data_IF_931512114595
#
_entry.id   IF_931512114595
#
_cell.length_a   1.000
_cell.length_b   1.000
_cell.length_c   1.000
_cell.angle_alpha   90.00
_cell.angle_beta   90.00
_cell.angle_gamma   90.00
#
_symmetry.space_group_name_H-M   'P 1'
#
loop_
_entity.id
_entity.type
_entity.pdbx_description
1 polymer ?
#
# COMPACT_ATOMS: atom_id res chain seq x y z
N UNK A 1 2.96 -11.31 -21.61
CA UNK A 1 1.42 -10.84 -20.69
C UNK A 1 0.14 -10.99 -20.56
N UNK A 2 -0.71 -11.79 -19.02
CA UNK A 2 -1.55 -12.02 -19.15
C UNK A 2 -2.35 -10.39 -19.02
N UNK A 3 -3.14 -9.72 -19.94
CA UNK A 3 -3.49 -8.30 -19.81
C UNK A 3 -5.21 -9.11 -19.10
N UNK A 4 -5.09 -8.80 -18.01
CA UNK A 4 -6.44 -8.85 -17.61
C UNK A 4 -7.61 -8.16 -17.94
N UNK A 5 -7.88 -8.27 -19.01
CA UNK A 5 -9.03 -7.89 -19.67
C UNK A 5 -10.39 -8.39 -19.74
N UNK A 6 -11.54 -7.57 -19.84
CA UNK A 6 -13.00 -8.79 -20.39
C UNK A 6 -12.41 -9.91 -21.27
N UNK A 7 -11.98 -9.85 -21.84
CA UNK A 7 -12.00 -10.87 -23.10
C UNK A 7 -11.25 -12.12 -22.79
N UNK A 8 -10.17 -11.77 -22.23
CA UNK A 8 -9.45 -13.14 -21.93
C UNK A 8 -10.63 -13.61 -20.26
N UNK A 9 -10.91 -12.91 -19.45
CA UNK A 9 -11.63 -13.40 -18.36
C UNK A 9 -13.10 -14.58 -19.15
N UNK A 10 -13.46 -14.10 -20.20
CA UNK A 10 -14.83 -14.51 -21.18
C UNK A 10 -14.29 -16.04 -21.77
N UNK A 11 -13.03 -15.48 -22.20
CA UNK A 11 -12.12 -16.96 -22.79
C UNK A 11 -11.80 -18.12 -21.82
N UNK A 12 -11.56 -18.24 -20.58
CA UNK A 12 -10.67 -18.31 -19.75
C UNK A 12 -12.27 -19.15 -19.02
N UNK A 13 -13.18 -18.32 -18.65
CA UNK A 13 -14.41 -18.56 -18.50
C UNK A 13 -15.47 -20.01 -19.63
N UNK A 14 -15.17 -19.78 -20.64
CA UNK A 14 -15.29 -20.87 -22.13
C UNK A 14 -14.65 -22.13 -21.76
N UNK A 15 -13.58 -21.77 -21.36
CA UNK A 15 -12.57 -23.04 -21.40
C UNK A 15 -12.78 -24.17 -19.69
N UNK A 16 -13.11 -22.77 -18.80
CA UNK A 16 -13.12 -23.75 -17.84
C UNK A 16 -14.93 -24.51 -17.29
N UNK A 17 -16.29 -23.75 -18.33
CA UNK A 17 -17.22 -24.45 -19.23
C UNK A 17 -16.84 -25.84 -19.90
N UNK A 18 -16.20 -25.53 -20.86
CA UNK A 18 -15.90 -27.22 -21.38
C UNK A 18 -14.80 -28.05 -20.35
N UNK A 19 -14.15 -27.73 -20.03
CA UNK A 19 -13.21 -28.69 -19.19
C UNK A 19 -14.08 -29.57 -17.99
N UNK A 20 -14.79 -28.62 -16.97
CA UNK A 20 -15.86 -29.19 -16.11
C UNK A 20 -17.19 -29.37 -16.21
N UNK A 21 -17.82 -28.54 -17.29
CA UNK A 21 -19.30 -28.65 -17.66
C UNK A 21 -19.66 -27.18 -17.13
N UNK A 22 -20.49 -26.23 -17.94
CA UNK A 22 -21.40 -25.71 -17.64
C UNK A 22 -22.63 -25.31 -16.44
N UNK A 23 -22.77 -26.40 -15.97
CA UNK A 23 -23.85 -27.06 -14.62
C UNK A 23 -22.66 -26.65 -13.55
N UNK A 24 -21.91 -27.31 -13.53
CA UNK A 24 -20.55 -27.21 -12.50
C UNK A 24 -19.75 -26.25 -12.06
N UNK A 25 -19.90 -25.18 -13.35
CA UNK A 25 -18.69 -23.37 -12.93
C UNK A 25 -19.60 -22.94 -11.61
N UNK A 26 -21.29 -22.73 -12.10
CA UNK A 26 -22.26 -22.23 -10.89
C UNK A 26 -21.91 -22.80 -9.57
N UNK A 27 -21.97 -24.08 -9.77
CA UNK A 27 -22.05 -24.55 -8.50
C UNK A 27 -20.38 -24.28 -7.25
N UNK A 28 -19.55 -24.49 -8.17
CA UNK A 28 -18.53 -24.27 -7.51
C UNK A 28 -17.94 -22.88 -7.22
N UNK A 29 -18.41 -21.89 -8.25
CA UNK A 29 -18.86 -20.29 -7.80
C UNK A 29 -19.51 -20.04 -6.35
N UNK A 30 -20.77 -20.71 -6.48
CA UNK A 30 -21.65 -20.68 -5.12
C UNK A 30 -20.71 -21.29 -4.28
N UNK A 31 -20.18 -22.30 -4.18
CA UNK A 31 -19.27 -22.71 -3.12
C UNK A 31 -18.14 -21.98 -2.49
N UNK A 32 -17.30 -21.41 -3.56
CA UNK A 32 -16.10 -20.34 -3.31
C UNK A 32 -16.62 -19.25 -3.16
N UNK A 33 -18.04 -18.72 -3.30
CA UNK A 33 -18.23 -16.91 -2.32
C UNK A 33 -18.99 -17.34 -1.43
N UNK A 34 -19.32 -19.21 -0.60
CA UNK A 34 -19.97 -19.04 0.31
C UNK A 34 -18.70 -19.17 1.14
N UNK A 35 -17.69 -19.19 0.72
CA UNK A 35 -16.59 -19.61 1.77
C UNK A 35 -15.62 -18.31 1.80
N UNK A 36 -15.65 -17.57 0.42
CA UNK A 36 -14.69 -16.31 0.65
C UNK A 36 -15.70 -15.57 1.56
N UNK A 37 -17.10 -15.25 1.19
CA UNK A 37 -17.90 -14.62 2.23
C UNK A 37 -17.72 -14.36 3.84
N UNK A 38 -18.05 -15.91 4.06
CA UNK A 38 -17.48 -16.51 5.55
C UNK A 38 -15.88 -15.21 5.89
N UNK A 39 -15.22 -15.79 4.88
CA UNK A 39 -13.59 -16.07 5.34
C UNK A 39 -13.29 -14.10 5.27
N UNK A 40 -13.83 -13.32 4.64
CA UNK A 40 -13.77 -11.67 4.55
C UNK A 40 -14.53 -11.22 5.58
N UNK A 41 -15.67 -12.20 6.02
CA UNK A 41 -16.21 -11.34 7.54
C UNK A 41 -15.57 -12.02 8.69
N UNK A 42 -14.41 -13.08 9.17
CA UNK A 42 -14.02 -13.21 10.19
C UNK A 42 -12.92 -12.32 9.79
N UNK A 43 -12.52 -12.15 8.29
CA UNK A 43 -11.37 -11.05 8.51
C UNK A 43 -11.60 -9.91 9.10
N UNK A 44 -12.83 -9.31 8.78
CA UNK A 44 -13.26 -7.97 9.26
C UNK A 44 -13.73 -7.93 11.19
N UNK A 45 -14.08 -9.19 11.36
CA UNK A 45 -14.45 -8.94 12.86
C UNK A 45 -12.92 -9.10 13.49
N UNK A 46 -12.15 -10.09 13.22
CA UNK A 46 -10.98 -9.63 13.92
C UNK A 46 -9.64 -8.58 13.54
N UNK A 47 -10.31 -8.02 12.53
CA UNK A 47 -9.58 -6.43 12.52
C UNK A 47 -10.45 -5.67 12.87
N UNK A 48 -11.71 -5.87 13.39
CA UNK A 48 -12.28 -4.62 14.16
C UNK A 48 -12.02 -5.14 15.57
N UNK A 49 -11.57 -5.90 15.79
CA UNK A 49 -11.76 -6.95 17.39
C UNK A 49 -10.02 -5.60 17.80
N UNK A 50 -9.14 -6.21 16.39
CA UNK A 50 -7.56 -5.34 17.03
C UNK A 50 -7.87 -3.62 16.31
N UNK A 51 -8.60 -3.10 15.64
CA UNK A 51 -9.06 -1.63 15.56
C UNK A 51 -9.64 -0.97 16.88
N UNK A 52 -10.34 -2.21 17.75
CA UNK A 52 -11.12 -1.73 18.62
C UNK A 52 -10.00 -1.56 20.18
N UNK A 53 -8.71 -2.44 20.36
CA UNK A 53 -7.95 -2.71 21.04
C UNK A 53 -6.91 -1.48 21.09
N UNK A 54 -6.07 -1.58 19.61
CA UNK A 54 -5.09 -0.68 19.23
C UNK A 54 -5.99 0.85 19.19
N UNK A 55 -7.57 1.24 19.47
CA UNK A 55 -7.77 2.29 19.47
C UNK A 55 -7.15 2.89 21.43
N UNK A 56 -7.10 1.42 22.13
CA UNK A 56 -6.67 1.62 23.20
C UNK A 56 -5.43 2.01 23.90
N UNK A 57 -4.52 0.95 23.12
CA UNK A 57 -3.24 0.99 22.74
C UNK A 57 -2.38 1.97 22.32
N UNK A 58 -3.27 3.56 20.92
CA UNK A 58 -2.78 4.36 20.69
C UNK A 58 -3.01 5.17 21.51
N UNK A 59 -4.21 5.50 22.50
CA UNK A 59 -4.04 6.30 23.62
C UNK A 59 -3.28 6.13 24.67
N UNK A 60 -2.78 5.28 25.29
CA UNK A 60 -1.59 4.47 26.01
C UNK A 60 -0.20 4.83 25.18
N UNK A 61 0.00 4.50 24.00
CA UNK A 61 0.79 4.34 23.44
C UNK A 61 1.43 6.49 23.13
N UNK A 62 0.18 7.14 22.95
CA UNK A 62 0.49 8.41 22.83
C UNK A 62 0.82 9.12 24.12
N UNK A 63 0.45 8.79 25.12
CA UNK A 63 0.86 9.22 26.34
C UNK A 63 1.82 8.76 26.95
N UNK A 64 2.80 7.87 26.81
CA UNK A 64 3.71 7.13 26.65
C UNK A 64 4.75 8.15 26.13
N UNK A 65 4.78 8.10 24.68
CA UNK A 65 5.49 9.13 23.84
C UNK A 65 5.27 10.91 24.37
N UNK A 66 4.25 11.15 24.55
CA UNK A 66 3.81 12.31 25.43
C UNK A 66 5.03 12.41 27.11
N UNK A 67 5.27 11.44 27.87
CA UNK A 67 6.04 11.50 28.64
C UNK A 67 7.36 11.38 28.35
N UNK A 68 7.51 10.80 27.25
CA UNK A 68 8.88 10.31 26.93
C UNK A 68 9.76 11.99 26.42
N UNK A 69 8.82 12.59 25.71
CA UNK A 69 9.09 13.72 25.04
C UNK A 69 9.19 15.40 25.84
N UNK A 70 8.98 15.24 27.15
CA UNK A 70 8.73 15.74 27.99
C UNK A 70 9.49 15.67 29.22
N UNK A 71 10.41 14.43 28.97
CA UNK A 71 12.22 13.87 29.51
C UNK A 71 13.10 14.51 28.41
N UNK A 72 12.94 14.51 27.40
CA UNK A 72 13.92 14.89 26.71
C UNK A 72 14.00 16.81 25.94
N UNK A 73 13.01 17.14 26.84
CA UNK A 73 13.37 18.68 26.72
C UNK A 73 13.43 19.32 28.15
N UNK A 74 14.25 18.56 28.76
CA UNK A 74 15.07 19.51 30.10
C UNK A 74 16.22 19.57 30.02
N UNK A 75 16.85 19.24 28.85
CA UNK A 75 18.55 19.24 28.38
C UNK A 75 18.63 21.09 27.74
N UNK A 76 19.44 21.98 28.40
CA UNK A 76 19.21 23.22 27.75
C UNK A 76 20.63 22.92 26.89
N UNK A 77 20.77 23.17 25.72
CA UNK A 77 21.54 24.31 24.89
C UNK A 77 21.53 25.44 24.44
N UNK A 78 22.16 26.55 25.19
CA UNK A 78 21.50 27.87 24.70
C UNK A 78 23.31 28.02 24.25
N UNK A 79 23.62 29.05 23.37
CA UNK A 79 23.39 29.78 22.04
C UNK A 79 24.86 29.63 21.59
N UNK A 80 25.19 29.12 20.04
CA UNK A 80 26.40 30.19 19.14
C UNK A 80 25.14 30.37 17.64
N UNK A 81 25.69 31.13 17.09
CA UNK A 81 25.32 32.09 16.36
C UNK A 81 26.01 32.17 15.03
N UNK A 82 26.30 32.85 13.88
CA UNK A 82 25.13 32.24 12.82
C UNK A 82 26.08 32.00 11.62
N UNK A 83 25.47 31.18 10.57
CA UNK A 83 26.05 31.45 8.96
C UNK A 83 25.12 30.12 8.62
N UNK A 84 24.82 31.13 7.19
CA UNK A 84 23.82 30.76 6.34
C UNK A 84 24.21 29.50 5.41
N UNK A 85 23.38 28.95 3.99
CA UNK A 85 22.03 28.45 3.91
C UNK A 85 22.84 27.37 2.80
N UNK A 86 22.17 25.94 3.67
CA UNK A 86 21.96 24.76 2.73
C UNK A 86 21.35 23.93 2.37
N UNK A 87 20.17 24.25 1.44
CA UNK A 87 19.19 23.10 1.41
C UNK A 87 19.37 22.38 0.58
N UNK A 88 19.33 20.89 1.92
CA UNK A 88 19.68 19.57 0.84
C UNK A 88 18.20 19.20 0.95
N UNK A 89 17.16 19.45 -0.34
CA UNK A 89 16.34 18.85 -1.09
C UNK A 89 16.26 17.18 -1.20
N UNK A 90 15.71 17.20 -0.08
CA UNK A 90 15.13 15.17 0.22
C UNK A 90 14.37 14.75 -0.73
N UNK A 91 14.49 14.96 -2.22
CA UNK A 91 12.99 15.14 -3.17
C UNK A 91 13.82 14.31 -4.02
N UNK A 92 15.15 14.68 -4.22
CA UNK A 92 15.70 13.29 -5.58
C UNK A 92 16.31 11.87 -5.12
N UNK A 93 16.30 11.60 -3.84
CA UNK A 93 16.40 9.98 -3.75
C UNK A 93 15.17 9.12 -3.73
N UNK A 94 13.94 9.66 -3.64
CA UNK A 94 12.79 9.27 -3.87
C UNK A 94 12.65 8.95 -5.44
N UNK A 95 12.98 9.63 -6.73
CA UNK A 95 12.28 9.91 -7.64
C UNK A 95 13.39 8.43 -8.41
N UNK A 96 14.83 8.88 -8.19
CA UNK A 96 16.10 7.83 -8.48
C UNK A 96 15.34 6.30 -8.13
N UNK A 97 14.97 5.66 -7.16
CA UNK A 97 14.01 4.52 -6.69
C UNK A 97 12.57 4.29 -7.49
N UNK A 98 12.29 5.17 -7.67
CA UNK A 98 10.97 5.04 -8.14
C UNK A 98 11.25 4.52 -9.88
N UNK A 99 12.10 5.50 -10.53
CA UNK A 99 12.95 5.10 -11.71
C UNK A 99 13.52 3.90 -12.15
N UNK A 100 14.09 3.43 -11.30
CA UNK A 100 14.97 2.27 -11.19
C UNK A 100 14.06 0.88 -11.72
N UNK A 101 13.01 0.91 -10.44
CA UNK A 101 11.81 -0.20 -10.59
C UNK A 101 11.23 -0.27 -11.44
N UNK A 102 10.81 0.89 -12.27
CA UNK A 102 9.89 1.02 -13.79
C UNK A 102 10.89 1.16 -14.27
N UNK A 103 11.38 -0.08 -15.43
CA UNK A 103 12.42 -0.05 -16.18
C UNK A 103 11.79 0.80 -17.66
N UNK A 104 12.09 2.08 -17.54
CA UNK A 104 11.20 2.76 -18.84
C UNK A 104 12.55 3.53 -19.05
N UNK A 105 12.88 3.18 -20.15
CA UNK A 105 14.24 4.23 -20.99
C UNK A 105 13.60 5.24 -21.65
N UNK A 106 14.32 6.48 -20.80
CA UNK A 106 14.59 7.48 -21.35
C UNK A 106 14.42 7.12 -22.96
N UNK A 107 13.36 8.25 -23.87
CA UNK A 107 13.49 8.59 -24.92
C UNK A 107 13.97 9.80 -24.89
N UNK A 108 14.93 10.24 -24.79
CA UNK A 108 15.51 12.40 -24.82
C UNK A 108 15.11 12.21 -26.42
N UNK A 109 14.37 13.58 -26.26
CA UNK A 109 14.71 14.60 -27.58
C UNK A 109 14.11 15.53 -27.36
N UNK A 110 15.03 16.65 -26.77
CA UNK A 110 15.08 18.25 -26.84
C UNK A 110 15.67 18.45 -27.86
N UNK A 111 15.53 19.03 -28.76
CA UNK A 111 16.09 20.35 -29.11
C UNK A 111 14.88 21.39 -29.58
N UNK A 112 14.58 21.87 -29.29
CA UNK A 112 14.72 23.83 -30.28
C UNK A 112 13.48 24.00 -30.97
N UNK A 113 13.15 24.97 -31.08
CA UNK A 113 12.89 26.55 -31.97
C UNK A 113 12.77 25.89 -33.44
N UNK A 114 11.43 26.55 -33.37
CA UNK A 114 10.08 27.60 -34.00
C UNK A 114 9.38 27.85 -33.67
#
# INVERSE_FOLDING_TARGET
>A
MLSLGGGELILIGVLAIVLIGPEKLPDAARWLGKTWGGMRRALDDVTGEFRRELHQVDEEVRQVSRAALDQNKAQPKTPEEPADPGEVTADADLADFIGEVTGTSEESEDPASK
#
